data_IF_266919554404
#
_entry.id   IF_266919554404
#
_cell.length_a   1.000
_cell.length_b   1.000
_cell.length_c   1.000
_cell.angle_alpha   90.00
_cell.angle_beta   90.00
_cell.angle_gamma   90.00
#
_symmetry.space_group_name_H-M   'P 1'
#
loop_
_entity.id
_entity.type
_entity.pdbx_description
1 polymer ?
#
# COMPACT_ATOMS: atom_id res chain seq x y z
N UNK A 1 -7.16 -50.35 16.07
CA UNK A 1 -6.32 -49.19 16.07
C UNK A 1 -5.44 -48.30 15.33
N UNK A 2 -5.31 -48.75 13.71
CA UNK A 2 -5.05 -48.00 12.68
C UNK A 2 -6.09 -46.94 11.94
N UNK A 3 -7.50 -47.19 12.76
CA UNK A 3 -8.36 -46.11 12.10
C UNK A 3 -8.30 -45.19 12.81
N UNK A 4 -8.47 -44.66 14.04
CA UNK A 4 -8.40 -43.97 14.83
C UNK A 4 -6.94 -42.71 14.73
N UNK A 5 -5.90 -43.61 14.54
CA UNK A 5 -4.62 -42.38 13.63
C UNK A 5 -4.49 -41.53 12.69
N UNK A 6 -5.71 -42.55 11.69
CA UNK A 6 -6.06 -42.40 10.35
C UNK A 6 -6.91 -40.70 10.30
N UNK A 7 -7.72 -40.57 11.57
CA UNK A 7 -8.85 -39.90 11.64
C UNK A 7 -8.47 -38.83 12.31
N UNK A 8 -7.42 -39.01 13.54
CA UNK A 8 -6.16 -38.07 14.21
C UNK A 8 -5.70 -37.15 13.23
N UNK A 9 -4.92 -37.73 12.60
CA UNK A 9 -4.24 -37.32 11.25
C UNK A 9 -4.55 -36.32 10.14
N UNK A 10 -6.13 -36.80 9.56
CA UNK A 10 -6.80 -36.10 8.87
C UNK A 10 -7.44 -34.90 9.61
N UNK A 11 -7.72 -35.02 10.88
CA UNK A 11 -8.60 -33.96 11.49
C UNK A 11 -7.42 -32.91 11.50
N UNK A 12 -6.40 -32.74 11.81
CA UNK A 12 -5.11 -32.16 12.17
C UNK A 12 -4.66 -31.43 10.37
N UNK A 13 -4.72 -32.47 9.86
CA UNK A 13 -4.36 -31.48 8.36
C UNK A 13 -5.00 -30.87 7.92
N UNK A 14 -6.82 -30.98 8.14
CA UNK A 14 -7.58 -29.86 8.11
C UNK A 14 -7.51 -28.47 8.70
N UNK A 15 -7.33 -28.94 9.81
CA UNK A 15 -7.67 -27.75 10.81
C UNK A 15 -5.81 -26.82 10.12
N UNK A 16 -4.85 -27.54 10.13
CA UNK A 16 -3.43 -27.19 9.64
C UNK A 16 -3.77 -26.16 8.22
N UNK A 17 -4.49 -26.79 7.46
CA UNK A 17 -5.04 -26.48 6.24
C UNK A 17 -5.79 -24.99 6.21
N UNK A 18 -6.97 -24.99 7.12
CA UNK A 18 -7.65 -23.92 7.07
C UNK A 18 -7.06 -22.92 8.05
N UNK A 19 -6.24 -23.59 8.73
CA UNK A 19 -5.77 -22.24 9.82
C UNK A 19 -4.51 -20.96 8.64
N UNK A 20 -3.66 -21.96 7.31
CA UNK A 20 -2.90 -21.81 6.51
C UNK A 20 -3.91 -20.83 5.51
N UNK A 21 -5.40 -21.47 5.39
CA UNK A 21 -6.10 -20.23 4.27
C UNK A 21 -6.51 -19.19 5.07
N UNK A 22 -6.96 -19.11 5.75
CA UNK A 22 -7.16 -18.13 6.80
C UNK A 22 -6.17 -16.97 7.33
N UNK A 23 -5.07 -17.69 7.21
CA UNK A 23 -3.59 -16.63 7.16
C UNK A 23 -3.64 -15.84 6.07
N UNK A 24 -3.44 -16.85 4.88
CA UNK A 24 -3.25 -16.24 3.22
C UNK A 24 -3.68 -15.37 2.64
N UNK A 25 -5.51 -15.54 3.30
CA UNK A 25 -6.30 -14.27 2.98
C UNK A 25 -6.08 -13.27 4.24
N UNK A 26 -5.59 -13.06 5.28
CA UNK A 26 -5.38 -12.06 5.95
C UNK A 26 -4.11 -11.51 5.54
N UNK A 27 -3.01 -11.88 5.18
CA UNK A 27 -2.37 -11.60 4.49
C UNK A 27 -2.16 -10.57 3.59
N UNK A 28 -3.31 -10.70 2.61
CA UNK A 28 -3.74 -9.78 1.17
C UNK A 28 -4.22 -8.51 2.01
N UNK A 29 -4.77 -8.61 2.90
CA UNK A 29 -5.72 -7.41 3.31
C UNK A 29 -4.53 -5.83 3.23
N UNK A 30 -3.35 -6.02 3.92
CA UNK A 30 -2.99 -4.80 3.66
C UNK A 30 -2.93 -4.12 1.96
N UNK A 31 -2.52 -5.20 1.36
CA UNK A 31 -2.62 -4.86 -0.05
C UNK A 31 -3.31 -4.36 -0.56
N UNK A 32 -5.17 -5.17 -0.27
CA UNK A 32 -6.24 -4.85 -1.03
C UNK A 32 -6.59 -3.24 -0.12
N UNK A 33 -6.57 -3.17 1.12
CA UNK A 33 -6.84 -1.74 1.40
C UNK A 33 -5.81 -0.87 0.88
N UNK A 34 -4.42 -0.86 0.49
CA UNK A 34 -3.57 0.41 0.17
C UNK A 34 -3.80 0.00 -1.51
N UNK A 35 -4.22 -0.57 -2.16
CA UNK A 35 -4.80 -0.78 -3.92
C UNK A 35 -5.79 0.16 -3.51
N UNK A 36 -7.08 -0.02 -3.03
CA UNK A 36 -8.62 0.90 -2.84
C UNK A 36 -8.13 2.05 -2.97
N UNK A 37 -7.05 2.65 -1.80
CA UNK A 37 -6.64 4.18 -1.61
C UNK A 37 -5.86 4.52 -2.62
N UNK A 38 -5.37 3.99 -3.51
CA UNK A 38 -4.79 4.48 -5.34
C UNK A 38 -3.45 4.10 -5.27
N UNK A 39 -2.61 2.83 -4.68
CA UNK A 39 -1.53 2.82 -4.48
C UNK A 39 -1.15 1.81 -5.65
N UNK A 40 -0.58 2.14 -6.51
CA UNK A 40 -0.48 1.77 -8.03
C UNK A 40 0.61 0.42 -7.44
N UNK A 41 1.38 0.66 -6.53
CA UNK A 41 2.21 -0.51 -5.98
C UNK A 41 1.59 -2.02 -5.42
N UNK A 42 0.54 -1.17 -4.57
CA UNK A 42 -0.06 -2.03 -3.98
C UNK A 42 -1.07 -3.34 -4.77
N UNK A 43 -1.38 -3.06 -5.69
CA UNK A 43 -2.30 -3.58 -7.16
C UNK A 43 -0.94 -4.93 -7.19
N UNK A 44 0.19 -4.64 -7.51
CA UNK A 44 1.18 -5.72 -7.94
C UNK A 44 1.22 -6.44 -6.65
N UNK A 45 1.79 -5.68 -5.49
CA UNK A 45 2.02 -7.36 -4.51
C UNK A 45 0.34 -7.79 -3.74
N UNK A 46 -0.21 -7.20 -4.20
CA UNK A 46 -1.83 -7.85 -3.99
C UNK A 46 -1.84 -9.29 -4.98
N UNK A 47 -1.60 -8.98 -6.26
CA UNK A 47 -1.35 -10.02 -7.03
C UNK A 47 -0.31 -11.18 -6.93
N UNK A 48 0.66 -10.50 -6.56
CA UNK A 48 1.71 -11.60 -6.44
C UNK A 48 1.70 -12.58 -5.36
N UNK A 49 0.99 -12.43 -3.83
CA UNK A 49 0.74 -12.82 -2.82
C UNK A 49 -0.59 -13.46 -3.04
N UNK A 50 -1.69 -13.03 -3.79
CA UNK A 50 -2.51 -13.98 -3.93
C UNK A 50 -2.64 -14.72 -4.63
N UNK A 51 -1.04 -15.10 -6.31
CA UNK A 51 -1.14 -16.04 -6.95
C UNK A 51 -0.32 -17.09 -6.43
N UNK A 52 1.12 -16.19 -5.12
CA UNK A 52 1.62 -17.14 -4.57
C UNK A 52 0.88 -17.94 -3.59
N UNK A 53 -0.43 -17.75 -3.10
CA UNK A 53 -1.01 -17.97 -2.05
C UNK A 53 -1.77 -19.64 -2.91
N UNK A 54 -2.62 -18.59 -4.18
CA UNK A 54 -3.04 -20.06 -5.10
C UNK A 54 -2.48 -21.23 -5.31
N UNK A 55 -1.27 -20.73 -5.83
CA UNK A 55 -0.29 -21.70 -6.53
C UNK A 55 0.43 -22.60 -5.19
N UNK A 56 -0.06 -21.98 -4.10
CA UNK A 56 0.78 -22.97 -2.94
C UNK A 56 -0.67 -23.96 -2.68
N UNK A 57 -1.96 -23.40 -3.14
CA UNK A 57 -3.09 -24.60 -2.36
C UNK A 57 -3.90 -24.06 -1.50
N UNK A 58 -2.91 -22.93 -0.89
CA UNK A 58 -3.21 -22.23 0.30
C UNK A 58 -4.50 -21.38 0.70
N UNK A 59 -5.20 -20.93 -0.79
CA UNK A 59 -5.94 -19.59 -1.18
C UNK A 59 -7.03 -20.14 -2.40
N UNK A 60 -8.34 -20.56 -1.86
CA UNK A 60 -9.10 -20.25 -2.53
C UNK A 60 -10.03 -19.00 -2.98
N UNK A 61 -11.32 -19.55 -4.01
CA UNK A 61 -12.06 -17.75 -3.94
C UNK A 61 -13.04 -18.29 -2.58
N UNK A 62 -13.40 -18.96 -2.45
CA UNK A 62 -14.51 -19.84 -1.49
C UNK A 62 -13.75 -19.33 -0.48
N UNK A 63 -12.16 -19.86 0.76
CA UNK A 63 -11.77 -19.31 1.44
C UNK A 63 -11.30 -17.80 1.87
N UNK A 64 -11.25 -16.89 0.59
CA UNK A 64 -11.35 -15.36 0.65
C UNK A 64 -12.59 -15.23 0.92
N UNK A 65 -13.90 -15.54 0.35
CA UNK A 65 -15.23 -15.13 0.60
C UNK A 65 -15.21 -15.48 2.43
N UNK A 66 -15.27 -16.80 2.81
CA UNK A 66 -15.48 -16.91 4.16
C UNK A 66 -14.78 -15.95 5.23
N UNK A 67 -13.10 -15.68 4.96
CA UNK A 67 -12.15 -15.07 5.89
C UNK A 67 -12.68 -13.36 5.55
N UNK A 68 -13.21 -12.98 4.25
CA UNK A 68 -14.08 -11.69 4.31
C UNK A 68 -15.41 -11.09 5.29
N UNK A 69 -16.27 -12.36 5.38
CA UNK A 69 -16.91 -12.61 6.39
C UNK A 69 -16.55 -12.11 7.45
N UNK A 70 -15.98 -13.20 8.08
CA UNK A 70 -15.01 -13.22 9.34
C UNK A 70 -14.20 -11.48 9.63
N UNK A 71 -13.69 -11.41 8.93
CA UNK A 71 -13.05 -9.85 9.25
C UNK A 71 -13.87 -8.68 9.79
N UNK A 72 -15.15 -9.19 8.93
CA UNK A 72 -16.56 -7.90 8.67
C UNK A 72 -17.24 -8.38 10.03
N UNK A 73 -16.94 -9.11 10.80
CA UNK A 73 -17.55 -9.87 12.12
C UNK A 73 -16.27 -9.30 13.41
N UNK A 74 -14.90 -8.73 13.03
CA UNK A 74 -13.82 -8.41 13.81
C UNK A 74 -14.13 -7.42 13.95
N UNK A 75 -14.46 -6.88 15.40
CA UNK A 75 -14.10 -5.21 16.23
C UNK A 75 -12.67 -4.61 16.28
N UNK A 76 -11.50 -5.82 15.55
CA UNK A 76 -10.62 -5.35 15.37
C UNK A 76 -10.21 -5.02 14.20
N UNK A 77 -11.31 -5.31 12.93
CA UNK A 77 -10.91 -5.36 11.28
C UNK A 77 -11.96 -5.33 10.64
N UNK A 78 -12.98 -4.50 11.29
CA UNK A 78 -14.55 -4.77 10.79
C UNK A 78 -14.74 -3.54 9.59
N UNK A 79 -14.68 -5.02 8.56
CA UNK A 79 -14.41 -4.38 7.12
C UNK A 79 -16.43 -4.07 6.63
N UNK A 80 -16.73 -3.03 5.83
CA UNK A 80 -18.10 -2.95 5.59
C UNK A 80 -18.90 -4.07 4.62
N UNK A 81 -19.44 -4.52 4.40
CA UNK A 81 -20.02 -5.49 3.22
C UNK A 81 -20.10 -5.18 2.04
N UNK A 82 -19.68 -3.71 1.45
CA UNK A 82 -19.57 -3.62 0.80
C UNK A 82 -17.86 -3.80 0.06
N UNK A 83 -17.28 -4.01 0.55
CA UNK A 83 -15.38 -3.97 1.53
C UNK A 83 -15.00 -5.68 0.89
N UNK A 84 -16.19 -6.69 1.81
CA UNK A 84 -15.79 -7.67 1.72
C UNK A 84 -16.05 -8.17 0.55
N UNK A 85 -17.22 -7.58 -0.31
CA UNK A 85 -17.71 -8.31 -1.45
C UNK A 85 -16.30 -7.97 -2.87
N UNK A 86 -15.73 -6.61 -2.45
CA UNK A 86 -14.86 -6.15 -3.00
C UNK A 86 -13.36 -6.95 -2.94
N UNK A 87 -12.99 -7.61 -1.56
CA UNK A 87 -12.00 -7.96 -1.21
C UNK A 87 -12.10 -9.53 -1.82
N UNK A 88 -13.43 -10.23 -2.03
CA UNK A 88 -13.64 -11.59 -2.61
C UNK A 88 -13.55 -11.13 -4.02
N UNK A 89 -13.83 -10.28 -4.57
CA UNK A 89 -14.17 -9.86 -5.99
C UNK A 89 -12.86 -9.76 -6.25
N UNK A 90 -11.65 -9.42 -5.81
CA UNK A 90 -10.52 -8.99 -6.20
C UNK A 90 -9.52 -9.85 -5.90
N UNK A 91 -9.68 -10.84 -5.09
CA UNK A 91 -9.19 -12.51 -4.76
C UNK A 91 -9.80 -13.19 -6.10
N UNK A 92 -10.96 -13.15 -6.43
CA UNK A 92 -11.61 -13.95 -7.43
C UNK A 92 -10.84 -13.66 -8.75
N UNK A 93 -10.55 -12.42 -9.02
CA UNK A 93 -10.14 -11.78 -10.43
C UNK A 93 -8.79 -12.77 -10.47
N UNK A 94 -8.13 -12.37 -9.35
CA UNK A 94 -6.35 -12.93 -9.94
C UNK A 94 -6.42 -14.81 -10.21
N UNK A 95 -7.32 -15.05 -9.36
CA UNK A 95 -7.14 -16.48 -8.91
C UNK A 95 -7.98 -17.35 -10.10
N UNK A 96 -9.00 -16.50 -10.99
CA UNK A 96 -9.49 -16.91 -12.50
C UNK A 96 -8.91 -16.77 -13.40
N UNK A 97 -7.99 -15.43 -13.48
CA UNK A 97 -6.81 -15.29 -14.15
C UNK A 97 -5.82 -16.15 -14.55
N UNK A 98 -5.45 -16.61 -13.22
CA UNK A 98 -4.20 -17.62 -13.41
C UNK A 98 -4.93 -18.79 -13.86
N UNK A 99 -6.04 -19.48 -13.37
CA UNK A 99 -7.04 -20.02 -14.41
C UNK A 99 -6.78 -20.66 -15.65
N UNK A 100 -7.25 -18.87 -16.07
CA UNK A 100 -7.19 -18.95 -17.39
C UNK A 100 -5.62 -18.58 -18.06
N UNK A 101 -4.86 -18.54 -18.01
CA UNK A 101 -3.62 -18.01 -18.40
C UNK A 101 -1.92 -19.08 -18.30
N UNK A 102 -2.12 -19.67 -17.04
CA UNK A 102 -1.28 -20.33 -15.91
C UNK A 102 -1.30 -21.85 -15.88
N UNK A 103 -0.51 -22.38 -16.95
CA UNK A 103 -0.75 -23.88 -17.01
C UNK A 103 -0.32 -24.79 -15.66
N UNK A 104 0.14 -24.34 -14.73
CA UNK A 104 0.37 -24.65 -13.44
C UNK A 104 -1.81 -24.62 -12.73
N UNK A 105 -2.64 -24.43 -13.47
CA UNK A 105 -3.89 -24.28 -13.14
C UNK A 105 -4.79 -25.40 -13.90
N UNK A 106 -5.45 -26.44 -13.43
CA UNK A 106 -6.50 -27.39 -14.39
C UNK A 106 -7.39 -26.65 -14.55
N UNK A 107 -7.05 -26.28 -15.91
CA UNK A 107 -8.65 -25.42 -16.97
C UNK A 107 -10.17 -26.84 -16.83
N UNK A 108 -10.14 -28.00 -16.28
CA UNK A 108 -10.91 -28.78 -16.13
C UNK A 108 -11.82 -28.47 -14.90
N UNK A 109 -11.53 -28.23 -13.73
CA UNK A 109 -12.21 -27.86 -12.55
C UNK A 109 -13.34 -27.35 -12.73
N UNK A 110 -14.62 -27.85 -12.01
CA UNK A 110 -16.22 -27.24 -12.25
C UNK A 110 -16.10 -26.06 -11.83
N UNK A 111 -16.68 -25.02 -13.06
CA UNK A 111 -16.61 -23.72 -12.66
C UNK A 111 -18.36 -23.42 -12.47
N UNK A 112 -18.41 -22.90 -11.19
CA UNK A 112 -19.80 -22.02 -10.75
C UNK A 112 -20.06 -21.36 -11.40
N UNK A 113 -21.89 -20.79 -11.53
CA UNK A 113 -21.80 -19.96 -12.83
C UNK A 113 -21.48 -18.68 -12.55
N UNK A 114 -21.16 -17.75 -11.51
CA UNK A 114 -20.73 -16.59 -10.50
C UNK A 114 -19.17 -16.34 -11.49
N UNK A 115 -18.12 -17.89 -10.95
CA UNK A 115 -16.55 -17.74 -12.10
C UNK A 115 -16.67 -17.87 -13.35
N UNK A 116 -18.01 -18.59 -13.79
CA UNK A 116 -18.17 -18.08 -15.51
C UNK A 116 -18.41 -16.93 -15.81
N UNK A 117 -19.21 -16.00 -15.36
CA UNK A 117 -19.63 -14.70 -15.33
C UNK A 117 -18.25 -13.92 -15.81
N UNK A 118 -17.55 -14.01 -14.08
CA UNK A 118 -15.87 -13.42 -14.62
C UNK A 118 -14.89 -13.87 -15.73
N UNK A 119 -15.38 -15.28 -16.01
CA UNK A 119 -14.02 -15.59 -16.43
C UNK A 119 -13.90 -15.06 -17.84
N UNK A 120 -15.71 -14.59 -18.62
CA UNK A 120 -16.26 -14.09 -19.60
C UNK A 120 -15.54 -12.30 -19.47
N UNK A 121 -15.73 -11.97 -18.16
CA UNK A 121 -15.46 -10.95 -18.20
C UNK A 121 -13.98 -10.44 -18.59
N UNK A 122 -12.93 -11.69 -17.36
CA UNK A 122 -11.43 -11.70 -17.59
C UNK A 122 -11.05 -11.62 -19.46
N UNK A 123 -11.96 -12.21 -20.01
CA UNK A 123 -11.50 -12.70 -21.61
C UNK A 123 -11.86 -11.37 -22.37
N UNK A 124 -13.25 -10.80 -22.22
CA UNK A 124 -13.36 -9.70 -22.53
C UNK A 124 -12.10 -8.80 -22.35
N UNK A 125 -11.54 -8.44 -20.99
CA UNK A 125 -10.48 -7.28 -20.71
C UNK A 125 -9.55 -7.49 -21.02
N UNK A 126 -9.02 -8.91 -21.89
CA UNK A 126 -7.77 -9.56 -22.27
C UNK A 126 -8.01 -8.70 -23.73
N UNK A 127 -8.70 -9.66 -24.37
CA UNK A 127 -9.27 -9.27 -25.87
C UNK A 127 -9.03 -7.67 -26.59
N UNK A 128 -10.03 -6.85 -25.22
CA UNK A 128 -9.41 -5.34 -25.36
C UNK A 128 -8.09 -4.73 -25.42
N UNK A 129 -7.58 -5.22 -24.38
CA UNK A 129 -6.54 -4.83 -24.19
C UNK A 129 -5.08 -5.52 -25.45
N UNK A 130 -5.73 -6.48 -26.27
CA UNK A 130 -4.70 -6.59 -26.92
C UNK A 130 -5.06 -6.05 -28.05
N UNK A 131 -6.11 -5.35 -28.22
CA UNK A 131 -7.00 -4.59 -29.54
C UNK A 131 -6.75 -3.07 -29.36
N UNK A 132 -5.49 -2.98 -28.33
CA UNK A 132 -4.90 -1.68 -27.79
C UNK A 132 -6.02 -0.88 -27.28
N UNK A 133 -7.19 -1.53 -26.69
CA UNK A 133 -7.78 -0.60 -25.62
C UNK A 133 -7.04 -1.02 -23.79
N UNK A 134 -6.06 -0.12 -23.87
CA UNK A 134 -5.80 -0.41 -22.72
C UNK A 134 -6.48 0.99 -21.56
N UNK A 135 -6.18 0.13 -20.15
CA UNK A 135 -6.66 1.25 -19.32
C UNK A 135 -6.64 2.48 -19.04
N UNK A 136 -5.11 3.15 -19.80
CA UNK A 136 -4.89 4.18 -20.18
C UNK A 136 -5.65 4.49 -21.15
N UNK A 137 -6.18 4.06 -22.56
CA UNK A 137 -6.93 4.42 -23.32
C UNK A 137 -8.01 4.94 -22.53
N UNK A 138 -8.32 4.06 -21.72
CA UNK A 138 -10.19 4.47 -20.96
C UNK A 138 -9.99 5.09 -20.18
N UNK A 139 -8.88 5.67 -19.29
CA UNK A 139 -8.79 6.89 -18.40
C UNK A 139 -8.58 8.02 -19.23
N UNK A 140 -7.56 8.11 -20.73
CA UNK A 140 -7.16 9.22 -21.25
C UNK A 140 -8.69 9.48 -22.07
N UNK A 141 -9.67 8.39 -22.97
CA UNK A 141 -10.76 8.79 -23.53
C UNK A 141 -11.67 9.28 -22.60
N UNK A 142 -11.61 8.84 -21.49
CA UNK A 142 -12.66 9.45 -20.71
C UNK A 142 -12.45 11.11 -19.74
N UNK A 143 -11.15 11.46 -20.04
CA UNK A 143 -10.70 12.93 -19.46
C UNK A 143 -10.83 13.62 -20.81
N UNK A 144 -10.78 12.84 -22.14
CA UNK A 144 -10.57 13.85 -23.31
C UNK A 144 -11.93 14.33 -23.45
N UNK A 145 -13.18 12.84 -23.60
CA UNK A 145 -13.93 13.46 -24.14
C UNK A 145 -15.25 13.57 -23.37
N UNK A 146 -14.83 13.87 -21.82
CA UNK A 146 -15.52 14.67 -20.70
C UNK A 146 -14.65 15.06 -19.77
N UNK A 147 -14.57 16.42 -19.59
CA UNK A 147 -13.64 17.03 -18.70
C UNK A 147 -14.86 17.14 -17.58
N UNK A 148 -16.05 16.97 -17.05
CA UNK A 148 -16.95 17.09 -16.24
C UNK A 148 -16.95 15.67 -15.94
N UNK A 149 -16.74 14.66 -16.61
CA UNK A 149 -16.64 13.25 -15.99
C UNK A 149 -15.80 13.30 -15.45
N UNK A 150 -14.16 13.51 -15.56
CA UNK A 150 -13.22 14.03 -15.10
C UNK A 150 -13.01 14.65 -13.15
N UNK A 151 -13.75 15.50 -13.24
CA UNK A 151 -14.61 16.09 -11.86
C UNK A 151 -15.55 15.22 -10.69
N UNK A 152 -15.94 14.25 -11.50
CA UNK A 152 -17.17 13.23 -10.95
C UNK A 152 -16.13 12.42 -10.11
N UNK A 153 -16.61 12.43 -8.99
CA UNK A 153 -16.37 10.78 -8.09
C UNK A 153 -16.41 9.65 -8.62
N UNK A 154 -15.52 8.66 -8.93
CA UNK A 154 -16.79 7.59 -9.71
C UNK A 154 -17.44 6.72 -8.82
N UNK A 155 -18.11 6.58 -8.93
CA UNK A 155 -19.55 5.56 -8.64
C UNK A 155 -18.52 4.06 -7.92
N UNK A 156 -19.38 3.77 -6.86
CA UNK A 156 -18.66 2.65 -6.37
C UNK A 156 -18.03 1.54 -7.15
N UNK A 157 -19.39 1.36 -7.59
CA UNK A 157 -19.26 -0.04 -8.64
C UNK A 157 -18.47 0.13 -10.13
N UNK A 158 -18.17 2.03 -10.23
CA UNK A 158 -16.92 1.61 -11.06
C UNK A 158 -15.31 1.37 -10.70
N UNK A 159 -15.43 2.12 -9.54
CA UNK A 159 -13.72 1.74 -8.48
C UNK A 159 -13.66 0.30 -8.31
N UNK A 160 -14.57 -0.23 -8.06
CA UNK A 160 -14.67 -2.06 -8.22
C UNK A 160 -14.12 -2.13 -9.63
N UNK A 161 -14.81 -2.01 -10.83
CA UNK A 161 -14.82 -2.41 -11.73
C UNK A 161 -13.15 -2.34 -12.72
N UNK A 162 -12.92 -0.92 -12.33
CA UNK A 162 -11.39 -0.83 -12.52
C UNK A 162 -10.26 -1.10 -11.63
N UNK A 163 -10.75 -1.39 -10.41
CA UNK A 163 -9.90 -2.76 -9.40
C UNK A 163 -9.40 -3.59 -10.60
N UNK A 164 -10.25 -4.32 -10.67
CA UNK A 164 -10.19 -5.34 -11.29
C UNK A 164 -10.28 -5.63 -12.67
N UNK A 165 -10.26 -4.60 -13.63
CA UNK A 165 -9.54 -4.49 -14.70
C UNK A 165 -7.90 -4.64 -14.45
N UNK A 166 -7.72 -3.92 -13.72
CA UNK A 166 -6.12 -3.89 -13.19
C UNK A 166 -5.50 -5.19 -12.85
N UNK A 167 -6.31 -5.48 -11.94
CA UNK A 167 -6.17 -6.61 -11.63
C UNK A 167 -5.57 -7.46 -12.42
N UNK A 168 -7.13 -8.39 -13.25
CA UNK A 168 -6.95 -8.91 -14.59
C UNK A 168 -5.34 -8.70 -15.64
N UNK A 169 -4.86 -7.27 -15.72
CA UNK A 169 -4.11 -6.84 -16.63
C UNK A 169 -2.32 -6.99 -16.03
N UNK A 170 -2.78 -6.53 -14.58
CA UNK A 170 -1.08 -7.29 -13.85
C UNK A 170 -1.06 -8.97 -13.84
N UNK A 171 -2.59 -9.63 -13.44
CA UNK A 171 -1.81 -10.96 -13.23
C UNK A 171 -1.25 -11.14 -14.47
N UNK A 172 -1.79 -11.27 -15.95
CA UNK A 172 -1.42 -11.14 -17.25
C UNK A 172 0.20 -10.72 -17.64
N UNK A 173 0.42 -10.00 -16.85
CA UNK A 173 1.76 -9.06 -17.41
C UNK A 173 2.47 -9.93 -16.38
N UNK A 174 2.29 -10.39 -15.07
CA UNK A 174 3.12 -10.96 -14.17
C UNK A 174 3.18 -12.39 -14.73
N UNK A 175 2.67 -13.00 -15.22
CA UNK A 175 2.60 -14.77 -16.03
C UNK A 175 3.82 -14.22 -17.02
N UNK A 176 3.13 -13.02 -17.76
CA UNK A 176 4.36 -13.00 -19.42
C UNK A 176 5.59 -12.45 -18.89
N UNK A 177 5.59 -11.76 -17.80
CA UNK A 177 7.26 -11.84 -17.27
C UNK A 177 7.95 -13.20 -16.59
N UNK A 178 6.92 -13.93 -15.94
CA UNK A 178 7.45 -15.54 -15.48
C UNK A 178 7.87 -16.34 -16.78
N UNK A 179 7.48 -16.11 -18.04
CA UNK A 179 7.38 -16.99 -19.18
C UNK A 179 8.79 -16.39 -19.94
N UNK A 180 9.01 -14.67 -19.18
CA UNK A 180 10.04 -14.41 -20.39
C UNK A 180 10.01 -13.39 -21.78
N UNK A 181 8.19 -13.09 -21.84
CA UNK A 181 7.51 -13.00 -22.64
C UNK A 181 8.20 -12.01 -23.14
N UNK A 182 7.91 -10.73 -22.36
CA UNK A 182 8.11 -9.31 -21.75
C UNK A 182 9.52 -9.21 -22.26
N UNK A 183 10.84 -10.25 -22.07
CA UNK A 183 12.02 -10.06 -22.63
C UNK A 183 12.14 -9.85 -24.10
N UNK A 184 11.49 -11.46 -24.03
CA UNK A 184 11.43 -11.29 -25.79
C UNK A 184 11.00 -10.02 -26.43
N UNK A 185 9.79 -9.76 -26.26
CA UNK A 185 9.17 -8.31 -26.60
C UNK A 185 10.23 -7.38 -26.60
N UNK A 186 10.26 -7.57 -25.93
CA UNK A 186 11.64 -5.73 -26.00
C UNK A 186 12.78 -6.17 -26.79
N UNK A 187 13.33 -7.76 -26.85
CA UNK A 187 14.39 -7.60 -27.63
C UNK A 187 14.31 -7.56 -29.40
N UNK A 188 12.44 -7.89 -29.32
CA UNK A 188 12.52 -7.43 -30.81
C UNK A 188 11.81 -6.67 -31.26
N UNK A 189 11.58 -5.88 -30.25
CA UNK A 189 11.59 -4.30 -30.38
C UNK A 189 12.42 -3.61 -30.58
N UNK A 190 13.14 -3.75 -29.90
CA UNK A 190 15.23 -3.40 -30.22
C UNK A 190 15.77 -3.82 -31.39
N UNK A 191 15.11 -4.84 -32.23
CA UNK A 191 15.54 -5.26 -33.49
C UNK A 191 15.15 -4.50 -34.22
N UNK A 192 13.90 -3.85 -33.73
CA UNK A 192 12.35 -3.51 -34.66
C UNK A 192 13.07 -1.86 -35.05
N UNK A 193 13.38 -1.74 -33.84
CA UNK A 193 13.78 0.23 -33.57
C UNK A 193 14.98 0.38 -34.19
N UNK A 194 16.08 -0.56 -34.51
CA UNK A 194 17.19 -0.14 -35.56
C UNK A 194 17.13 0.47 -36.16
N UNK A 195 15.55 0.36 -37.03
CA UNK A 195 15.60 0.64 -38.03
C UNK A 195 14.53 2.11 -38.63
N UNK A 196 14.65 3.01 -36.98
CA UNK A 196 13.57 4.31 -37.03
C UNK A 196 14.41 5.32 -35.84
N UNK A 197 14.65 6.31 -35.99
CA UNK A 197 15.24 7.16 -35.35
C UNK A 197 14.26 8.70 -35.44
N UNK A 198 13.14 8.91 -34.48
CA UNK A 198 12.69 10.24 -34.56
C UNK A 198 12.02 10.48 -33.37
N UNK A 199 11.19 9.88 -32.79
CA UNK A 199 10.42 9.37 -31.32
C UNK A 199 10.97 9.16 -29.68
N UNK A 200 12.59 8.79 -29.73
CA UNK A 200 12.85 8.62 -28.35
C UNK A 200 13.06 9.45 -27.04
N UNK A 201 12.64 10.56 -26.96
CA UNK A 201 12.44 11.53 -26.07
C UNK A 201 10.96 11.49 -25.25
N UNK A 202 10.13 11.73 -25.72
CA UNK A 202 8.74 11.63 -25.50
C UNK A 202 8.18 10.04 -25.08
N UNK A 203 8.72 8.64 -25.54
CA UNK A 203 8.52 7.54 -24.90
C UNK A 203 9.12 7.80 -23.86
N UNK A 204 10.83 7.81 -23.54
CA UNK A 204 11.24 7.43 -22.49
C UNK A 204 10.95 8.35 -21.26
N UNK A 205 10.07 9.41 -21.48
CA UNK A 205 9.53 10.10 -20.35
C UNK A 205 7.97 9.51 -19.94
N UNK A 206 7.17 8.86 -20.90
CA UNK A 206 6.11 7.97 -20.53
C UNK A 206 6.31 6.65 -19.94
N UNK A 207 7.33 6.05 -20.42
CA UNK A 207 8.06 4.71 -19.98
C UNK A 207 8.27 4.84 -18.27
N UNK A 208 9.03 5.97 -17.64
CA UNK A 208 9.24 6.23 -16.74
C UNK A 208 8.20 6.80 -16.03
N UNK A 209 6.99 7.40 -16.80
CA UNK A 209 5.67 7.57 -16.01
C UNK A 209 4.93 6.32 -16.27
N UNK A 210 4.91 5.10 -16.98
CA UNK A 210 4.36 3.90 -16.80
C UNK A 210 4.61 2.79 -15.20
N UNK A 211 5.74 3.10 -14.57
CA UNK A 211 6.65 2.48 -13.71
C UNK A 211 5.09 1.85 -12.58
N UNK A 212 3.86 2.33 -12.83
CA UNK A 212 3.17 2.09 -11.63
C UNK A 212 1.88 1.37 -12.42
N UNK A 213 1.71 1.13 -13.39
CA UNK A 213 0.85 -0.30 -14.09
C UNK A 213 1.84 -1.15 -14.44
N UNK A 214 2.81 -1.19 -14.91
CA UNK A 214 4.15 -1.96 -15.30
C UNK A 214 4.57 -3.05 -14.13
N UNK A 215 4.41 -4.45 -14.54
CA UNK A 215 4.94 -5.20 -13.32
C UNK A 215 6.42 -5.05 -12.92
N UNK A 216 6.59 -4.81 -11.49
CA UNK A 216 8.09 -4.60 -11.15
C UNK A 216 9.05 -5.53 -10.97
N UNK A 217 9.91 -5.58 -11.81
CA UNK A 217 10.90 -6.60 -12.48
C UNK A 217 12.19 -6.49 -11.27
N UNK A 218 12.48 -5.21 -10.86
CA UNK A 218 13.55 -5.03 -9.51
C UNK A 218 13.78 -6.37 -8.61
N UNK A 219 15.35 -7.14 -8.58
CA UNK A 219 15.13 -7.89 -7.92
C UNK A 219 14.50 -7.89 -6.37
N UNK A 220 14.51 -9.28 -6.20
CA UNK A 220 13.56 -9.44 -4.42
C UNK A 220 14.58 -9.71 -3.71
N UNK A 221 15.58 -8.78 -3.19
CA UNK A 221 16.49 -8.86 -2.18
C UNK A 221 15.68 -8.97 -0.58
N UNK A 222 16.49 -9.43 0.45
CA UNK A 222 15.78 -9.30 1.55
C UNK A 222 15.33 -7.82 2.32
N UNK A 223 16.00 -7.10 1.75
CA UNK A 223 15.67 -5.83 1.54
C UNK A 223 14.45 -4.93 0.88
N UNK A 224 14.70 -5.21 0.23
CA UNK A 224 13.41 -4.84 -1.22
C UNK A 224 12.29 -5.57 -0.35
N UNK A 225 12.09 -6.51 -0.11
CA UNK A 225 10.82 -7.51 0.25
C UNK A 225 10.34 -6.58 1.61
N UNK A 226 11.02 -6.55 2.50
CA UNK A 226 10.58 -6.20 3.70
C UNK A 226 10.50 -4.48 3.51
N UNK A 227 10.92 -3.74 2.74
CA UNK A 227 10.36 -2.47 1.96
C UNK A 227 9.09 -2.31 1.58
N UNK A 228 9.34 -3.64 0.76
CA UNK A 228 7.69 -3.50 0.24
C UNK A 228 6.54 -3.81 0.88
N UNK A 229 7.02 -4.87 1.84
CA UNK A 229 5.76 -5.05 2.78
C UNK A 229 5.63 -3.64 3.52
N UNK A 230 6.50 -2.78 4.14
CA UNK A 230 6.42 -1.67 4.71
C UNK A 230 5.90 -0.32 3.75
N UNK A 231 6.29 -0.38 2.10
CA UNK A 231 5.87 0.59 1.43
C UNK A 231 3.83 0.43 1.53
N UNK A 232 3.46 -1.34 1.41
CA UNK A 232 2.11 -0.99 0.97
C UNK A 232 1.13 -1.03 2.57
N UNK A 233 2.09 -1.72 3.88
CA UNK A 233 1.61 -1.18 4.94
C UNK A 233 1.23 0.38 5.00
N UNK A 234 2.47 1.02 4.58
CA UNK A 234 1.96 2.86 4.57
C UNK A 234 1.43 3.35 4.34
N UNK A 235 0.43 3.25 3.30
CA UNK A 235 -0.61 3.51 2.17
C UNK A 235 -1.54 3.26 3.34
N UNK A 236 -1.92 2.22 4.08
CA UNK A 236 -2.60 1.78 5.55
C UNK A 236 -2.67 2.55 6.11
N UNK A 237 -1.20 3.20 6.84
CA UNK A 237 -0.99 3.94 7.88
C UNK A 237 -1.56 5.65 7.62
N UNK A 238 -1.69 5.66 6.68
CA UNK A 238 -2.02 6.93 6.17
C UNK A 238 -3.53 7.23 6.30
N UNK A 239 -4.22 6.13 6.27
CA UNK A 239 -5.43 6.63 6.46
C UNK A 239 -5.83 6.17 8.05
N UNK A 240 -5.01 5.96 8.79
CA UNK A 240 -5.19 5.80 9.94
C UNK A 240 -5.51 4.50 10.74
N UNK A 241 -5.44 3.23 9.70
CA UNK A 241 -6.30 2.33 9.90
C UNK A 241 -4.82 0.83 10.63
N UNK A 242 -5.52 0.55 11.68
CA UNK A 242 -4.85 -0.24 13.03
C UNK A 242 -3.76 -1.57 12.04
N UNK A 243 -4.64 -2.11 10.75
CA UNK A 243 -3.81 -3.11 10.39
C UNK A 243 -2.96 -2.59 9.48
N UNK A 244 -2.59 -1.29 9.08
CA UNK A 244 -1.51 -0.44 8.20
C UNK A 244 -0.98 -0.35 9.32
N UNK A 245 -0.50 0.19 10.99
CA UNK A 245 0.37 0.09 11.50
C UNK A 245 0.76 -1.35 12.03
N UNK A 246 -0.13 -2.36 12.54
CA UNK A 246 0.29 -3.18 12.52
C UNK A 246 1.47 -3.92 11.82
N UNK A 247 0.59 -3.96 10.19
CA UNK A 247 1.75 -4.39 9.03
C UNK A 247 2.96 -3.68 9.08
N UNK A 248 2.99 -2.58 9.29
CA UNK A 248 4.26 -1.30 9.06
C UNK A 248 5.07 -2.25 10.10
N UNK A 249 4.85 -2.14 11.28
CA UNK A 249 5.88 -1.83 12.47
C UNK A 249 6.11 -3.80 12.66
N UNK A 250 5.58 -4.98 11.95
CA UNK A 250 5.96 -6.09 12.05
C UNK A 250 7.31 -5.97 10.84
N UNK A 251 6.71 -5.73 9.73
CA UNK A 251 7.93 -5.70 8.44
C UNK A 251 8.99 -5.01 9.02
N UNK A 252 8.92 -3.51 9.96
CA UNK A 252 10.08 -2.79 10.32
C UNK A 252 10.68 -3.34 11.32
N UNK A 253 10.06 -4.14 12.16
CA UNK A 253 11.06 -4.88 13.55
C UNK A 253 11.65 -5.77 12.73
N UNK A 254 11.30 -7.00 11.30
CA UNK A 254 11.94 -7.82 10.80
C UNK A 254 13.18 -7.54 10.60
N UNK A 255 12.92 -6.19 10.06
CA UNK A 255 14.23 -5.65 8.75
C UNK A 255 15.25 -5.19 9.77
N UNK A 256 14.80 -4.57 11.44
CA UNK A 256 15.33 -4.06 11.94
C UNK A 256 16.14 -5.31 12.74
N UNK A 257 15.26 -6.16 13.30
CA UNK A 257 16.08 -7.47 14.38
C UNK A 257 17.30 -8.80 12.62
N UNK A 258 16.71 -8.63 11.65
CA UNK A 258 17.60 -8.68 10.00
C UNK A 258 19.18 -8.09 10.02
N UNK A 259 18.84 -6.83 10.61
CA UNK A 259 20.22 -6.55 10.83
C UNK A 259 20.17 -5.12 8.74
N UNK A 260 19.39 -5.54 8.73
CA UNK A 260 18.72 -4.27 7.34
C UNK A 260 19.04 -2.66 8.10
N UNK A 261 19.44 -1.98 7.72
CA UNK A 261 19.56 -0.53 7.79
C UNK A 261 18.08 -0.03 7.65
N UNK A 262 17.91 1.03 8.13
CA UNK A 262 16.93 1.64 7.76
C UNK A 262 16.97 2.31 6.41
N UNK A 263 18.46 3.25 5.80
CA UNK A 263 18.59 3.84 4.91
C UNK A 263 18.67 2.18 3.60
N UNK A 264 19.24 0.97 4.07
CA UNK A 264 18.68 0.11 3.03
C UNK A 264 17.23 -0.31 2.69
N UNK A 265 16.27 -0.33 3.67
CA UNK A 265 14.78 -0.24 3.31
C UNK A 265 14.56 0.80 2.21
N UNK A 266 14.85 2.19 2.52
CA UNK A 266 14.13 3.19 1.60
C UNK A 266 14.99 3.24 0.34
N UNK A 267 16.20 2.88 0.24
CA UNK A 267 17.45 2.61 -0.72
C UNK A 267 16.86 1.45 -2.08
N UNK A 268 16.46 0.63 -1.31
CA UNK A 268 15.81 -0.42 -2.03
C UNK A 268 14.41 -0.16 -2.66
N UNK A 269 13.82 1.18 -2.76
CA UNK A 269 12.06 1.65 -3.13
C UNK A 269 12.81 2.40 -4.54
N UNK A 270 11.88 2.98 -5.86
CA UNK A 270 12.33 3.71 -6.16
C UNK A 270 10.92 4.77 -5.80
N UNK A 271 11.43 6.00 -6.06
CA UNK A 271 10.10 7.11 -5.94
C UNK A 271 8.72 7.27 -6.30
N UNK A 272 9.16 6.79 -7.44
CA UNK A 272 7.77 6.18 -8.25
C UNK A 272 6.57 5.04 -7.66
N UNK A 273 7.36 4.12 -6.83
CA UNK A 273 6.18 3.43 -6.14
C UNK A 273 5.38 3.86 -5.24
N UNK A 274 6.17 5.04 -4.72
CA UNK A 274 5.27 5.83 -3.63
C UNK A 274 4.22 6.56 -4.40
N UNK A 275 3.89 6.63 -6.05
CA UNK A 275 2.87 7.89 -6.49
C UNK A 275 1.43 6.88 -6.43
N UNK A 276 0.28 7.92 -5.93
CA UNK A 276 -0.98 7.35 -6.06
C UNK A 276 -1.51 7.47 -6.82
N UNK A 277 -2.77 7.39 -7.71
CA UNK A 277 -3.70 7.44 -8.74
C UNK A 277 -4.65 8.53 -8.40
N UNK A 278 -4.70 9.85 -9.36
CA UNK A 278 -6.18 10.53 -9.22
C UNK A 278 -6.25 11.90 -8.31
N UNK A 279 -7.58 11.68 -7.66
CA UNK A 279 -7.34 12.57 -6.85
C UNK A 279 -6.63 12.42 -5.39
N UNK A 280 -6.35 11.61 -5.15
CA UNK A 280 -5.87 11.63 -3.95
C UNK A 280 -4.31 11.81 -3.85
N UNK A 281 -3.79 11.94 -4.81
CA UNK A 281 -2.84 13.17 -5.10
C UNK A 281 -2.83 14.05 -3.86
N UNK A 282 -3.89 14.69 -3.04
CA UNK A 282 -3.89 15.65 -2.22
C UNK A 282 -3.86 15.07 -0.80
N UNK A 283 -3.79 13.70 -0.56
CA UNK A 283 -3.03 13.23 0.33
C UNK A 283 -2.17 13.40 0.24
N UNK A 284 -1.02 13.79 0.42
CA UNK A 284 0.07 14.31 0.25
C UNK A 284 0.36 15.73 -0.02
N UNK A 285 0.86 16.68 0.59
CA UNK A 285 0.72 18.54 0.22
C UNK A 285 1.62 18.31 -1.30
N UNK A 286 2.59 17.63 -1.85
CA UNK A 286 3.34 17.56 -2.94
C UNK A 286 3.40 16.07 -3.08
N UNK A 287 3.73 15.74 -4.38
CA UNK A 287 3.86 14.22 -4.74
C UNK A 287 5.45 13.70 -4.04
N UNK A 288 5.91 14.98 -4.07
CA UNK A 288 7.63 14.52 -3.68
C UNK A 288 7.38 14.62 -1.70
N UNK A 289 6.22 14.84 -1.31
CA UNK A 289 6.41 14.49 0.00
C UNK A 289 6.18 12.71 0.71
N UNK A 290 5.68 11.96 -0.37
CA UNK A 290 5.65 10.50 0.16
C UNK A 290 6.73 10.13 0.63
N UNK A 291 8.16 10.27 -0.29
CA UNK A 291 9.09 9.74 -0.10
C UNK A 291 9.73 10.25 1.23
N UNK A 292 9.38 11.52 1.50
CA UNK A 292 10.06 11.90 2.86
C UNK A 292 9.30 11.28 4.27
N UNK A 293 7.65 11.03 3.72
CA UNK A 293 7.12 10.70 4.90
C UNK A 293 7.34 9.53 5.11
N UNK A 294 7.06 8.26 3.97
CA UNK A 294 7.85 6.67 4.58
C UNK A 294 9.42 7.07 5.28
N UNK A 295 10.46 7.46 4.72
CA UNK A 295 11.38 7.69 5.34
C UNK A 295 11.37 8.18 6.92
N UNK A 296 10.89 8.99 7.30
CA UNK A 296 11.00 9.08 8.75
C UNK A 296 9.92 8.06 9.13
N UNK A 297 8.70 7.76 8.77
CA UNK A 297 8.02 6.88 9.19
C UNK A 297 8.95 5.10 9.44
N UNK A 298 9.89 5.15 8.69
CA UNK A 298 10.77 3.88 9.11
C UNK A 298 11.83 4.34 10.19
N UNK A 299 12.18 5.77 10.10
CA UNK A 299 13.31 6.16 11.09
C UNK A 299 12.16 6.21 12.37
N UNK A 300 11.78 6.38 12.63
CA UNK A 300 10.43 6.45 13.76
C UNK A 300 10.43 5.36 14.35
N UNK A 301 10.31 4.28 13.80
CA UNK A 301 9.85 2.70 13.76
C UNK A 301 11.46 2.41 14.85
N UNK A 302 12.43 2.34 13.90
CA UNK A 302 13.54 2.20 14.23
C UNK A 302 13.93 2.58 16.08
N UNK A 303 14.11 3.90 15.80
CA UNK A 303 13.64 4.84 17.08
C UNK A 303 13.31 4.18 18.11
N UNK A 304 12.16 3.94 17.97
CA UNK A 304 10.68 3.38 18.85
C UNK A 304 11.53 2.37 19.10
N UNK A 305 12.19 0.99 18.35
CA UNK A 305 12.59 -0.35 18.76
C UNK A 305 13.88 -0.19 20.10
N UNK A 306 14.54 0.65 19.61
CA UNK A 306 16.10 0.88 20.66
C UNK A 306 15.13 1.27 21.78
N UNK A 307 14.59 2.49 21.76
CA UNK A 307 14.14 3.47 23.00
C UNK A 307 13.13 2.62 23.50
N UNK A 308 12.18 0.95 23.47
CA UNK A 308 11.70 -0.08 24.02
C UNK A 308 12.90 -0.99 24.30
N UNK A 309 14.28 -0.81 24.17
CA UNK A 309 14.90 -1.73 24.75
C UNK A 309 15.43 -3.03 23.74
N UNK A 310 14.73 -2.52 22.30
CA UNK A 310 15.56 -3.35 21.76
C UNK A 310 16.70 -3.41 21.18
N UNK A 311 17.99 -4.48 21.14
CA UNK A 311 19.24 -4.30 21.13
C UNK A 311 19.58 -4.50 19.82
N UNK A 312 20.42 -3.41 19.68
CA UNK A 312 21.04 -2.94 18.19
C UNK A 312 21.65 -4.28 17.63
N UNK A 313 21.36 -4.29 16.29
CA UNK A 313 22.05 -5.51 15.57
C UNK A 313 23.17 -5.31 15.33
N UNK A 314 24.27 -6.25 15.33
CA UNK A 314 25.69 -6.16 14.76
C UNK A 314 25.94 -5.29 13.72
N UNK A 315 24.97 -5.06 12.93
CA UNK A 315 25.28 -4.92 11.23
C UNK A 315 25.43 -3.15 11.73
N UNK A 316 24.78 -2.86 13.01
CA UNK A 316 24.96 -1.14 12.72
C UNK A 316 26.41 -0.83 13.27
N UNK A 317 27.35 -1.55 14.01
CA UNK A 317 28.68 -1.34 13.82
C UNK A 317 28.93 -0.06 14.98
N UNK A 318 27.68 -0.35 15.79
CA UNK A 318 27.47 0.86 17.18
C UNK A 318 26.86 1.78 16.79
N UNK A 319 26.67 2.40 15.39
CA UNK A 319 25.81 3.88 15.05
C UNK A 319 24.32 3.71 15.13
N UNK A 320 23.94 3.80 16.39
CA UNK A 320 22.28 3.41 16.18
C UNK A 320 21.91 4.76 15.57
N UNK A 321 22.40 5.93 15.44
CA UNK A 321 21.82 6.97 14.71
C UNK A 321 21.72 7.09 13.10
N UNK A 322 22.65 6.51 13.27
CA UNK A 322 22.95 6.10 11.35
C UNK A 322 21.89 5.41 11.17
N UNK A 323 22.15 3.71 11.47
CA UNK A 323 21.07 3.03 11.57
C UNK A 323 19.36 2.86 11.22
N UNK A 324 19.46 4.32 12.38
CA UNK A 324 17.95 4.36 12.09
C UNK A 324 17.36 5.81 11.48
N UNK A 325 18.53 6.30 10.81
CA UNK A 325 18.34 7.24 9.63
C UNK A 325 17.87 6.64 7.91
N UNK A 326 16.45 7.05 7.63
CA UNK A 326 16.95 6.58 6.46
C UNK A 326 16.69 7.76 5.50
N UNK A 327 17.14 7.88 4.23
CA UNK A 327 17.15 8.61 3.37
C UNK A 327 15.87 8.71 2.24
N UNK A 328 15.68 9.62 1.87
CA UNK A 328 14.06 9.47 1.15
C UNK A 328 14.39 9.20 -0.20
N UNK A 329 13.69 8.09 -1.25
CA UNK A 329 13.42 7.56 -2.43
C UNK A 329 13.44 9.47 -3.05
N UNK A 330 14.12 9.18 -4.30
CA UNK A 330 14.08 10.31 -4.90
C UNK A 330 12.41 10.10 -5.33
N UNK A 331 11.90 11.38 -5.75
CA UNK A 331 10.47 11.39 -6.00
C UNK A 331 10.63 11.83 -7.76
N UNK A 332 10.03 11.81 -8.45
CA UNK A 332 9.73 11.61 -9.69
C UNK A 332 10.03 12.41 -10.61
N UNK A 333 9.10 14.24 -9.62
CA UNK A 333 9.61 15.74 -10.11
C UNK A 333 11.45 15.77 -9.49
N UNK A 334 11.59 15.24 -8.76
CA UNK A 334 13.32 15.84 -8.62
C UNK A 334 14.47 15.08 -9.23
N UNK A 335 14.09 14.13 -10.05
CA UNK A 335 14.92 13.75 -11.00
C UNK A 335 15.89 14.39 -11.65
N UNK A 336 17.12 15.38 -11.82
CA UNK A 336 17.84 15.62 -12.29
C UNK A 336 18.21 17.16 -11.17
N UNK A 337 17.71 17.22 -10.13
CA UNK A 337 18.50 18.11 -9.48
C UNK A 337 19.72 17.65 -8.55
N UNK A 338 21.15 17.87 -8.46
CA UNK A 338 21.79 17.36 -7.57
C UNK A 338 21.66 17.16 -6.14
N UNK A 339 21.40 16.34 -5.82
CA UNK A 339 21.31 16.13 -4.19
C UNK A 339 22.87 17.01 -3.83
N UNK A 340 22.34 17.54 -2.38
CA UNK A 340 23.08 17.68 -1.50
C UNK A 340 23.53 16.59 -0.98
N UNK A 341 24.84 15.98 -0.53
CA UNK A 341 24.87 14.78 0.29
C UNK A 341 24.62 15.45 2.11
N UNK A 342 23.70 14.94 2.48
CA UNK A 342 23.54 15.37 3.73
C UNK A 342 24.82 14.79 4.54
N UNK A 343 25.52 15.33 5.53
CA UNK A 343 26.67 14.88 6.43
C UNK A 343 25.71 14.29 7.34
N UNK A 344 26.88 13.23 7.65
CA UNK A 344 26.54 12.10 9.03
C UNK A 344 26.37 12.97 10.37
N UNK A 345 26.48 14.23 10.45
CA UNK A 345 26.71 14.84 11.26
C UNK A 345 24.83 15.43 11.58
N UNK A 346 24.27 15.89 10.39
CA UNK A 346 23.56 16.02 10.60
C UNK A 346 22.32 15.02 10.31
N UNK A 347 22.61 13.65 9.89
CA UNK A 347 21.75 12.29 9.88
C UNK A 347 21.60 12.46 11.38
N UNK A 348 22.89 12.03 11.90
CA UNK A 348 22.74 11.70 13.44
C UNK A 348 22.03 12.62 14.20
N UNK A 349 21.98 14.41 14.07
CA UNK A 349 21.56 15.13 14.61
C UNK A 349 19.81 14.98 14.29
N UNK A 350 19.41 14.53 13.39
CA UNK A 350 17.58 14.41 13.27
C UNK A 350 17.41 13.43 13.95
N UNK A 351 18.12 11.94 13.80
CA UNK A 351 17.58 10.85 14.75
C UNK A 351 17.81 11.03 16.16
N UNK A 352 18.88 11.68 16.88
CA UNK A 352 18.80 12.29 17.81
C UNK A 352 17.80 13.13 18.48
N UNK A 353 17.23 14.05 17.30
CA UNK A 353 16.25 15.08 17.88
C UNK A 353 14.80 14.14 17.65
N UNK A 354 14.78 13.21 16.57
CA UNK A 354 13.50 11.72 16.71
C UNK A 354 13.39 11.52 17.97
N UNK A 355 14.34 10.56 18.11
CA UNK A 355 14.65 10.09 20.45
C UNK A 355 13.90 10.64 20.83
N UNK A 356 14.60 11.93 21.15
CA UNK A 356 14.14 12.86 22.37
C UNK A 356 12.35 12.96 22.22
N UNK A 357 11.91 12.77 20.68
CA UNK A 357 10.45 12.81 20.58
C UNK A 357 9.83 11.72 20.63
N UNK A 358 10.56 10.40 20.76
CA UNK A 358 10.18 9.32 20.54
C UNK A 358 9.40 9.02 22.21
N UNK A 359 11.11 8.95 23.06
CA UNK A 359 10.79 8.90 24.12
C UNK A 359 9.55 9.84 25.14
N UNK A 360 8.91 11.01 24.97
CA UNK A 360 8.53 11.80 25.49
C UNK A 360 7.25 11.18 25.35
N UNK A 361 7.27 10.90 23.99
CA UNK A 361 5.67 10.14 23.33
C UNK A 361 5.93 8.71 24.37
N UNK A 362 6.63 7.97 24.37
CA UNK A 362 6.33 6.58 25.23
C UNK A 362 5.71 7.23 26.81
N UNK A 363 6.58 8.25 27.16
CA UNK A 363 6.19 8.78 28.51
C UNK A 363 5.06 9.48 28.80
N UNK A 364 3.88 9.83 27.46
CA UNK A 364 3.03 10.46 27.76
C UNK A 364 2.19 9.34 28.19
N UNK A 365 1.37 9.50 29.19
CA UNK A 365 0.29 8.74 29.80
C UNK A 365 -0.34 7.24 29.08
N UNK A 366 -0.55 6.12 29.59
CA UNK A 366 -1.33 5.27 29.03
C UNK A 366 -2.53 5.39 28.36
N UNK A 367 -3.49 5.68 29.30
CA UNK A 367 -4.82 5.78 29.04
C UNK A 367 -4.91 6.99 28.31
N UNK A 368 -4.56 8.14 28.22
CA UNK A 368 -4.10 9.54 27.33
C UNK A 368 -4.47 8.71 25.67
N UNK A 369 -3.16 8.39 26.18
CA UNK A 369 -2.55 7.54 24.49
C UNK A 369 -3.91 6.51 23.99
N UNK A 370 -4.20 5.91 24.81
CA UNK A 370 -5.13 4.54 24.22
C UNK A 370 -6.42 5.59 24.18
N UNK A 371 -6.96 6.18 24.86
CA UNK A 371 -8.11 7.09 24.61
C UNK A 371 -8.11 7.95 23.45
N UNK A 372 -6.90 8.58 22.99
CA UNK A 372 -6.85 9.62 21.85
C UNK A 372 -6.87 8.19 20.86
N UNK A 373 -6.06 7.42 21.00
CA UNK A 373 -6.10 6.60 19.65
C UNK A 373 -7.27 5.90 19.19
N UNK A 374 -7.93 5.42 20.69
CA UNK A 374 -9.79 5.12 20.14
C UNK A 374 -10.52 5.84 20.08
N UNK A 375 -10.75 7.02 20.20
CA UNK A 375 -11.89 8.23 19.96
C UNK A 375 -11.45 8.81 18.05
N UNK A 376 -9.67 8.33 17.64
CA UNK A 376 -10.00 8.62 16.37
C UNK A 376 -10.04 7.27 15.79
N UNK A 377 -10.34 6.25 16.17
CA UNK A 377 -10.64 4.80 16.30
C UNK A 377 -12.06 5.23 15.96
N UNK A 378 -12.64 5.67 16.47
CA UNK A 378 -14.58 5.85 16.74
C UNK A 378 -14.99 6.55 15.57
N UNK A 379 -14.17 7.36 14.70
CA UNK A 379 -14.81 8.12 13.92
C UNK A 379 -14.85 7.35 12.77
N UNK A 380 -16.59 6.75 12.33
CA UNK A 380 -17.12 5.92 11.37
C UNK A 380 -16.65 6.71 10.51
N UNK A 381 -16.26 6.10 9.04
CA UNK A 381 -15.94 6.88 8.02
C UNK A 381 -17.39 6.34 7.11
N UNK A 382 -18.32 6.34 8.22
CA UNK A 382 -19.91 7.15 7.67
C UNK A 382 -20.31 8.27 7.61
N UNK A 383 -21.04 8.16 6.25
CA UNK A 383 -21.47 9.62 5.69
C UNK A 383 -20.60 10.42 5.08
N UNK A 384 -20.05 10.68 4.15
CA UNK A 384 -20.01 11.72 2.80
C UNK A 384 -21.07 11.98 2.63
N UNK A 385 -22.33 12.07 3.69
CA UNK A 385 -23.23 12.84 2.81
C UNK A 385 -23.47 14.38 3.54
N UNK A 386 -23.10 15.13 2.86
CA UNK A 386 -22.48 16.96 3.10
C UNK A 386 -23.55 16.91 1.69
N UNK A 387 -24.93 16.49 1.30
CA UNK A 387 -25.79 17.02 0.59
C UNK A 387 -26.33 18.53 1.36
N UNK A 388 -26.05 19.58 1.22
CA UNK A 388 -26.70 21.14 0.71
C UNK A 388 -26.46 22.04 1.90
N UNK A 389 -25.48 23.06 1.75
CA UNK A 389 -25.53 23.77 1.88
C UNK A 389 -25.25 24.72 0.85
N UNK A 390 -25.98 26.11 0.38
CA UNK A 390 -26.02 27.12 -1.02
C UNK A 390 -24.90 27.63 0.02
N UNK A 391 -23.98 28.11 -1.15
CA UNK A 391 -22.52 29.27 -0.99
C UNK A 391 -23.67 30.75 -1.19
N UNK A 392 -23.70 31.42 0.20
CA UNK A 392 -23.75 32.87 0.58
C UNK A 392 -22.87 33.67 0.41
N UNK A 393 -22.29 34.12 -0.71
CA UNK A 393 -21.26 35.15 -0.99
C UNK A 393 -21.30 36.12 -0.62
N UNK A 394 -20.96 36.68 1.27
CA UNK A 394 -20.48 37.89 2.02
C UNK A 394 -19.57 38.32 1.75
N UNK A 395 -19.38 39.53 1.10
CA UNK A 395 -17.76 40.66 1.19
C UNK A 395 -17.32 40.44 2.80
N UNK A 396 -16.08 40.59 2.86
CA UNK A 396 -15.56 40.25 4.41
C UNK A 396 -15.56 42.07 4.82
N UNK A 397 -16.19 42.49 6.03
CA UNK A 397 -15.83 44.03 6.81
C UNK A 397 -14.51 44.54 6.30
N UNK A 398 -14.01 45.92 6.21
CA UNK A 398 -12.62 46.15 6.39
C UNK A 398 -12.36 46.05 7.63
N UNK A 399 -10.66 46.05 8.05
CA UNK A 399 -10.16 46.11 9.21
C UNK A 399 -10.54 47.25 10.06
N UNK A 400 -10.99 46.69 11.29
CA UNK A 400 -10.91 48.08 12.10
C UNK A 400 -9.81 47.67 12.95
N UNK A 401 -8.77 49.27 13.09
CA UNK A 401 -7.40 49.04 13.92
C UNK A 401 -8.04 48.93 15.57
N UNK A 402 -7.48 47.70 15.91
CA UNK A 402 -7.52 47.71 17.90
C UNK A 402 -6.29 47.07 18.04
N UNK A 403 -5.58 46.99 18.42
CA UNK A 403 -4.30 46.64 19.49
C UNK A 403 -4.70 45.07 20.23
N UNK A 404 -5.03 44.20 20.50
CA UNK A 404 -4.63 43.22 21.71
C UNK A 404 -4.12 42.29 20.73
N UNK A 405 -3.80 41.23 21.41
CA UNK A 405 -3.54 39.75 20.88
C UNK A 405 -4.32 38.65 20.39
N UNK A 406 -5.11 39.24 19.28
CA UNK A 406 -6.28 38.42 18.82
C UNK A 406 -5.67 36.83 18.21
N UNK A 407 -5.71 36.03 18.70
CA UNK A 407 -5.53 34.94 18.27
C UNK A 407 -6.61 34.29 16.88
N UNK A 408 -5.51 34.81 15.56
CA UNK A 408 -6.59 34.67 14.35
C UNK A 408 -6.28 33.34 13.85
N UNK A 409 -7.43 33.13 14.47
CA UNK A 409 -8.54 31.84 14.25
C UNK A 409 -8.14 31.76 12.42
N UNK A 410 -6.77 31.21 12.08
CA UNK A 410 -6.65 31.37 10.61
C UNK A 410 -7.67 29.40 10.06
N UNK A 411 -8.94 29.68 9.15
CA UNK A 411 -9.45 28.62 8.75
C UNK A 411 -8.74 27.63 7.99
N UNK A 412 -7.42 28.14 7.08
CA UNK A 412 -6.78 27.28 6.49
C UNK A 412 -5.96 26.28 7.33
N UNK A 413 -5.67 26.16 9.04
CA UNK A 413 -5.41 25.38 10.06
C UNK A 413 -6.31 24.25 10.36
N UNK A 414 -8.01 24.92 9.98
CA UNK A 414 -8.71 24.16 10.35
C UNK A 414 -9.09 22.60 9.38
N UNK A 415 -8.43 22.50 8.41
CA UNK A 415 -8.31 21.47 7.83
C UNK A 415 -6.93 20.98 7.64
N UNK A 416 -6.97 19.90 8.82
CA UNK A 416 -5.20 19.00 9.22
C UNK A 416 -4.06 19.41 8.32
N UNK A 417 -3.44 20.06 9.13
CA UNK A 417 -2.01 20.15 8.40
C UNK A 417 -1.10 19.34 7.90
N UNK A 418 -0.64 18.44 6.77
CA UNK A 418 0.02 17.35 6.62
C UNK A 418 1.30 17.22 7.92
N UNK A 419 1.62 18.16 8.27
CA UNK A 419 2.52 18.21 9.57
C UNK A 419 1.81 17.41 10.57
N UNK A 420 0.64 17.87 11.37
CA UNK A 420 0.25 17.91 12.28
C UNK A 420 -0.74 15.97 12.07
N UNK A 421 -0.76 15.72 11.13
CA UNK A 421 -1.08 14.38 10.50
C UNK A 421 -0.15 13.22 10.24
N UNK A 422 1.30 14.04 9.89
CA UNK A 422 2.47 13.49 10.17
C UNK A 422 2.69 13.17 11.37
N UNK A 423 2.60 14.08 12.32
CA UNK A 423 2.92 14.00 14.16
C UNK A 423 2.19 12.77 14.43
N UNK A 424 0.90 12.69 14.45
CA UNK A 424 0.18 11.90 15.13
C UNK A 424 0.38 10.26 14.16
N UNK A 425 0.75 10.32 12.82
CA UNK A 425 1.43 9.11 12.46
C UNK A 425 2.25 8.30 13.05
N UNK A 426 3.49 9.00 13.39
CA UNK A 426 4.36 9.07 14.17
C UNK A 426 4.17 8.52 15.62
N UNK A 427 3.31 8.89 16.00
CA UNK A 427 2.93 9.05 17.43
C UNK A 427 2.32 7.58 17.50
N UNK A 428 1.54 7.56 16.59
CA UNK A 428 0.77 5.68 16.55
C UNK A 428 1.46 5.10 15.92
N UNK A 429 2.34 4.78 15.19
CA UNK A 429 3.85 3.75 15.01
C UNK A 429 4.38 3.61 16.14
N UNK A 430 5.03 4.72 17.45
CA UNK A 430 5.46 4.44 18.40
C UNK A 430 4.37 3.83 19.27
N UNK A 431 3.13 4.06 19.72
CA UNK A 431 2.56 2.84 20.28
C UNK A 431 2.46 1.87 19.94
N UNK A 432 1.97 1.69 18.75
CA UNK A 432 2.21 0.12 17.70
C UNK A 432 3.58 -0.70 18.14
N UNK A 433 4.66 0.28 17.92
CA UNK A 433 6.16 -0.60 18.49
C UNK A 433 5.42 -1.05 19.82
N UNK A 434 5.56 -0.37 20.95
CA UNK A 434 5.37 -0.77 22.04
C UNK A 434 4.26 -1.80 22.15
N UNK A 435 3.40 -1.74 21.65
CA UNK A 435 1.99 -2.86 21.63
C UNK A 435 2.47 -3.63 21.42
N UNK A 436 3.43 -3.95 20.19
CA UNK A 436 3.85 -5.09 19.85
C UNK A 436 5.05 -6.07 20.53
N UNK A 437 5.87 -4.97 20.89
CA UNK A 437 6.77 -5.65 21.77
C UNK A 437 6.32 -6.20 23.43
N UNK A 438 5.06 -5.35 24.00
CA UNK A 438 4.54 -5.83 24.94
C UNK A 438 3.48 -7.25 24.79
N UNK A 439 3.05 -7.96 23.42
CA UNK A 439 2.84 -9.17 22.98
C UNK A 439 3.92 -10.25 23.07
N UNK A 440 4.96 -9.91 22.66
CA UNK A 440 6.00 -11.13 22.68
C UNK A 440 6.58 -11.44 23.85
N UNK A 441 6.46 -10.39 25.15
CA UNK A 441 6.66 -10.69 26.86
C UNK A 441 5.72 -11.42 27.04
N UNK A 442 4.66 -11.61 26.83
CA UNK A 442 3.60 -13.07 27.24
C UNK A 442 3.37 -13.93 26.63
#
# INVERSE_FOLDING_TARGET
METRAREGNAEVDASEGSRASSAAARALRPSFLAARRGSRFAHQEFVRLCADAARRGTLTVGDARVEAALMGLSAEARMGQSEQDAFASAVAMVILTLRRFDDAFDASAEIDPEARGMLKYIEMTNKNADEGHTLRRMELERRFLNPESARRAPAPHETIMRMNCKLTLLTREMIEHERGITSARRELEALSASVSTDETEVIEIETKQQLALGWCTRERTPARALASDMLVAFFSVLTGHPVGYRAFVRAARTAYESGISADEITAALDGAELDVEGTRRGMFGRASDAPKLFAGFVSTAYVAFEAQGLPLPPAANGDEDLYAYANYPRAIDETGVEREEESDDKKRAFSRGLRQAVELWLTMDREELANQVQASLSMDEGDDDVAKQPFETGTPPPPGDDESFGVVRDDSLSRSSITIETLRNQKNIVSFVRDELARDAR
#
